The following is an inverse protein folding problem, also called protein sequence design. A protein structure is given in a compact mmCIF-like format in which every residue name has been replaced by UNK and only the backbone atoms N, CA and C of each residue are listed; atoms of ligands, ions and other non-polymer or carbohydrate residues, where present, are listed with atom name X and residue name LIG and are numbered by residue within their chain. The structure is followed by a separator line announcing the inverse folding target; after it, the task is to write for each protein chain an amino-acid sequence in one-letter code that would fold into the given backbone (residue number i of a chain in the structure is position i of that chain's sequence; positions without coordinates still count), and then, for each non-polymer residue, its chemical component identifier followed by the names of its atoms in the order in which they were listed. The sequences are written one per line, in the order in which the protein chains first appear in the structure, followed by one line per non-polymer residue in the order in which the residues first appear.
data_IF_969037220176
#
_entry.id   IF_969037220176
#
_cell.length_a   1.000
_cell.length_b   1.000
_cell.length_c   1.000
_cell.angle_alpha   90.00
_cell.angle_beta   90.00
_cell.angle_gamma   90.00
#
_symmetry.space_group_name_H-M   'P 1'
#
loop_
_entity.id
_entity.type
_entity.pdbx_description
1 polymer ?
#
# COMPACT_ATOMS: atom_id res chain seq x y z
N UNK A 1 10.84 -12.32 0.65
CA UNK A 1 9.75 -12.44 -0.03
C UNK A 1 8.92 -10.79 0.17
N UNK A 2 8.77 -9.66 -0.59
CA UNK A 2 8.15 -8.81 -0.01
C UNK A 2 6.11 -8.88 -0.92
N UNK A 3 5.46 -8.63 0.32
CA UNK A 3 4.20 -8.20 -0.39
C UNK A 3 3.89 -6.73 -0.53
N UNK A 4 3.74 -6.06 -1.98
CA UNK A 4 2.84 -4.62 -1.76
C UNK A 4 1.40 -4.56 -1.65
N UNK A 5 0.94 -3.42 -1.19
CA UNK A 5 0.13 -3.35 -1.45
C UNK A 5 -0.58 -1.19 -1.32
N UNK A 6 -1.38 -0.96 -2.06
CA UNK A 6 -1.34 0.15 -2.35
C UNK A 6 -2.16 1.04 -1.05
N UNK A 7 -2.13 2.20 -0.30
CA UNK A 7 -2.46 2.42 0.65
C UNK A 7 -4.27 2.97 0.61
N UNK A 8 -4.99 3.11 1.56
CA UNK A 8 -6.58 3.68 1.08
C UNK A 8 -6.51 5.08 1.32
N UNK A 9 -8.00 5.92 0.80
CA UNK A 9 -8.04 7.24 0.93
C UNK A 9 -8.83 7.23 2.16
N UNK A 10 -9.61 6.78 2.81
CA UNK A 10 -9.93 6.20 4.12
C UNK A 10 -9.49 6.08 5.37
N UNK A 11 -9.71 6.99 5.69
CA UNK A 11 -8.81 6.21 7.53
C UNK A 11 -9.42 6.53 8.42
N UNK A 12 -9.19 6.14 9.66
CA UNK A 12 -9.82 5.28 10.91
C UNK A 12 -9.07 5.78 12.08
N UNK A 13 -9.39 6.39 12.81
CA UNK A 13 -8.34 6.75 14.30
C UNK A 13 -9.28 6.60 15.42
N UNK A 14 -10.24 6.18 15.52
CA UNK A 14 -11.02 6.00 16.66
C UNK A 14 -10.85 4.96 17.11
N UNK A 15 -10.19 3.74 17.29
CA UNK A 15 -9.47 2.52 17.67
C UNK A 15 -7.93 2.99 18.03
N UNK A 16 -7.75 2.42 19.77
CA UNK A 16 -6.51 2.41 20.18
C UNK A 16 -6.01 1.15 20.18
N UNK A 17 -4.60 0.82 19.96
CA UNK A 17 -3.95 0.08 20.28
C UNK A 17 -2.80 -0.24 20.88
N UNK A 18 -2.63 -0.85 22.45
CA UNK A 18 -1.44 -1.46 22.32
C UNK A 18 -0.77 -2.36 22.28
N UNK A 19 0.33 -1.42 21.31
CA UNK A 19 1.31 -2.73 20.42
C UNK A 19 2.64 -1.47 19.83
N UNK A 20 3.43 -2.53 20.20
CA UNK A 20 4.69 -1.57 19.81
C UNK A 20 5.37 -0.83 18.38
N UNK A 21 4.95 0.37 18.33
CA UNK A 21 4.89 0.52 17.10
C UNK A 21 6.22 1.05 16.87
N UNK A 22 6.33 1.10 14.96
CA UNK A 22 7.87 1.52 14.62
C UNK A 22 7.24 3.04 13.82
N UNK A 23 8.65 3.18 13.34
CA UNK A 23 8.91 4.62 12.78
C UNK A 23 8.79 4.30 11.12
N UNK A 24 7.75 5.25 10.59
CA UNK A 24 8.17 5.10 8.84
C UNK A 24 9.62 5.36 8.52
N UNK A 25 10.51 4.68 7.54
CA UNK A 25 11.32 4.85 6.97
C UNK A 25 11.74 6.34 6.03
N UNK A 26 11.04 6.98 6.26
CA UNK A 26 11.53 8.27 4.94
C UNK A 26 10.59 9.35 5.55
N UNK A 27 10.49 9.23 7.07
CA UNK A 27 9.97 10.68 7.56
C UNK A 27 10.73 12.13 7.67
N UNK A 28 11.96 12.16 6.98
CA UNK A 28 12.15 13.55 6.67
C UNK A 28 12.14 13.72 5.29
N UNK A 29 11.76 12.59 4.53
CA UNK A 29 10.98 12.76 3.28
C UNK A 29 9.98 13.12 2.87
N UNK A 30 9.20 12.59 3.80
CA UNK A 30 8.02 13.38 4.53
C UNK A 30 7.33 14.46 5.06
N UNK A 31 8.62 15.22 5.66
CA UNK A 31 8.61 16.30 6.10
C UNK A 31 8.67 17.24 5.02
N UNK A 32 9.53 17.29 4.35
CA UNK A 32 9.97 17.43 3.07
C UNK A 32 8.67 17.80 1.71
N UNK A 33 7.76 17.07 1.46
CA UNK A 33 6.61 17.02 1.17
C UNK A 33 5.16 17.53 1.47
N UNK A 34 5.67 17.91 3.35
CA UNK A 34 4.52 18.27 3.69
C UNK A 34 4.82 20.14 3.78
N UNK A 35 6.51 20.07 4.12
CA UNK A 35 6.43 21.62 3.72
C UNK A 35 6.21 22.08 2.39
N UNK A 36 5.92 21.90 1.82
CA UNK A 36 5.46 22.07 0.27
C UNK A 36 3.97 22.32 0.17
N UNK A 37 3.31 20.84 0.92
CA UNK A 37 1.88 20.97 1.08
C UNK A 37 1.42 22.25 1.62
N UNK A 38 1.86 22.56 2.58
CA UNK A 38 1.70 23.83 3.74
C UNK A 38 1.59 24.96 2.87
N UNK A 39 2.46 25.38 1.83
CA UNK A 39 2.30 26.51 1.43
C UNK A 39 1.00 26.89 0.19
N UNK A 40 0.32 25.73 0.08
CA UNK A 40 -0.90 25.44 -0.92
C UNK A 40 -1.69 25.85 -0.30
N UNK A 41 -2.99 26.87 -0.63
CA UNK A 41 -4.34 26.85 -0.38
C UNK A 41 -5.53 26.09 -0.31
N UNK A 42 -6.33 25.88 0.32
CA UNK A 42 -7.79 24.40 -0.21
C UNK A 42 -7.73 24.43 -1.40
N UNK A 43 -8.04 25.94 -2.50
CA UNK A 43 -8.34 25.54 -3.93
C UNK A 43 -6.97 24.70 -4.48
N UNK A 44 -5.45 25.34 -4.28
CA UNK A 44 -4.83 24.74 -5.08
C UNK A 44 -4.20 23.30 -4.58
N UNK A 45 -5.23 22.82 -3.33
CA UNK A 45 -4.76 21.42 -2.82
C UNK A 45 -6.57 20.62 -3.68
N UNK A 46 -7.50 21.65 -3.92
CA UNK A 46 -8.38 20.71 -4.58
C UNK A 46 -8.49 20.44 -6.22
N UNK A 47 -7.55 21.16 -7.22
CA UNK A 47 -7.24 21.61 -8.12
C UNK A 47 -6.14 20.12 -8.47
N UNK A 48 -4.73 20.47 -7.15
CA UNK A 48 -3.89 19.07 -7.42
C UNK A 48 -4.24 17.91 -7.57
N UNK A 49 -5.52 17.55 -6.61
CA UNK A 49 -5.57 16.25 -6.72
C UNK A 49 -7.00 16.15 -6.97
N UNK A 50 -7.98 16.93 -7.31
CA UNK A 50 -9.61 16.73 -7.94
C UNK A 50 -9.70 16.59 -6.79
N UNK A 51 -10.08 17.06 -5.58
CA UNK A 51 -11.32 17.05 -4.59
C UNK A 51 -12.51 18.67 -4.49
N UNK A 52 -13.67 17.72 -3.80
CA UNK A 52 -14.28 18.39 -3.35
C UNK A 52 -13.68 19.79 -2.64
N UNK A 53 -14.26 20.83 -2.20
CA UNK A 53 -13.78 21.88 -1.20
C UNK A 53 -13.24 21.67 0.10
N UNK A 54 -14.61 20.46 0.46
CA UNK A 54 -14.91 20.38 1.66
C UNK A 54 -13.45 19.52 2.02
N UNK A 55 -13.20 18.33 1.22
CA UNK A 55 -11.67 17.11 1.34
C UNK A 55 -10.76 18.47 1.22
N UNK A 56 -10.48 18.87 0.47
CA UNK A 56 -9.74 19.91 0.33
C UNK A 56 -9.21 21.18 1.96
N UNK A 57 -10.35 21.43 2.38
CA UNK A 57 -10.21 22.27 3.56
C UNK A 57 -9.80 21.13 4.50
N UNK A 58 -10.24 20.27 4.89
CA UNK A 58 -10.00 19.01 5.25
C UNK A 58 -8.43 18.46 5.62
N UNK A 59 -7.79 18.63 4.16
CA UNK A 59 -6.36 18.25 4.33
C UNK A 59 -5.57 19.25 4.34
N UNK A 60 -5.71 20.39 3.84
CA UNK A 60 -5.06 22.09 3.69
C UNK A 60 -4.73 21.74 5.85
N UNK A 61 -5.63 21.90 6.79
CA UNK A 61 -5.83 21.23 8.01
C UNK A 61 -5.02 20.18 8.60
N UNK A 62 -4.75 19.56 8.08
CA UNK A 62 -4.03 18.10 8.45
C UNK A 62 -2.78 18.47 7.91
N UNK A 63 -2.48 19.05 6.77
CA UNK A 63 -1.01 18.94 6.15
C UNK A 63 -0.94 20.52 7.70
N UNK A 64 -1.42 21.96 7.54
CA UNK A 64 -0.67 22.75 8.79
C UNK A 64 -0.38 21.83 10.07
N UNK A 65 -1.59 21.06 10.25
CA UNK A 65 -1.12 19.98 12.11
C UNK A 65 -0.18 19.29 11.88
N UNK A 66 0.04 18.85 10.52
CA UNK A 66 0.98 17.89 10.46
C UNK A 66 2.78 17.91 11.00
N UNK A 67 2.93 17.24 12.09
CA UNK A 67 4.41 17.00 12.34
C UNK A 67 4.69 15.29 12.57
N UNK A 68 6.20 15.25 12.20
CA UNK A 68 6.41 13.92 12.03
C UNK A 68 6.08 13.03 13.51
N UNK A 69 6.16 12.10 13.47
CA UNK A 69 5.89 11.36 14.24
C UNK A 69 6.29 10.16 14.76
N UNK A 70 6.63 9.04 15.92
CA UNK A 70 7.55 8.09 15.87
C UNK A 70 6.70 7.14 17.08
N UNK A 71 5.41 7.75 17.69
CA UNK A 71 4.92 7.02 19.04
C UNK A 71 3.14 7.00 18.31
N UNK A 72 2.40 6.70 19.06
CA UNK A 72 0.95 6.53 18.79
C UNK A 72 0.57 7.72 19.82
N UNK A 73 -0.51 8.37 19.30
CA UNK A 73 -0.85 9.09 19.72
C UNK A 73 -2.51 9.20 19.54
N UNK A 74 -3.61 10.10 19.63
CA UNK A 74 -4.96 10.38 18.97
C UNK A 74 -4.99 10.46 17.79
N UNK A 75 -3.57 11.08 16.98
CA UNK A 75 -3.75 11.24 15.75
C UNK A 75 -2.49 10.55 14.67
N UNK A 76 -2.18 9.42 15.64
CA UNK A 76 -0.55 8.96 15.02
C UNK A 76 -0.86 7.52 15.30
N UNK A 77 -1.22 6.55 14.42
CA UNK A 77 -1.34 5.45 14.59
C UNK A 77 -0.69 4.49 14.24
N UNK A 78 -0.84 3.23 14.11
CA UNK A 78 0.01 1.92 12.91
C UNK A 78 -0.66 2.00 11.52
N UNK A 79 -0.31 2.45 10.77
CA UNK A 79 -0.61 1.69 9.40
C UNK A 79 -1.58 0.67 8.69
N UNK A 80 -1.34 -0.27 9.57
CA UNK A 80 -2.25 -1.79 9.24
C UNK A 80 -3.52 -1.17 9.48
N UNK A 81 -3.88 -0.21 10.56
CA UNK A 81 -5.11 -0.52 11.27
C UNK A 81 -5.44 0.79 10.96
N UNK A 82 -4.97 1.52 10.58
CA UNK A 82 -5.83 3.32 9.77
C UNK A 82 -5.84 3.06 8.79
N UNK A 83 -5.26 2.40 7.99
CA UNK A 83 -5.93 2.35 6.23
C UNK A 83 -7.53 1.68 6.48
N UNK A 84 -8.54 2.31 5.89
CA UNK A 84 -9.59 1.51 4.96
C UNK A 84 -9.89 1.90 3.79
N UNK A 85 -11.33 0.64 3.85
CA UNK A 85 -11.17 0.59 2.28
C UNK A 85 -11.53 -0.92 1.69
N UNK A 86 -11.53 -1.31 0.64
CA UNK A 86 -11.33 -2.32 -0.33
C UNK A 86 -10.58 -3.43 0.20
N UNK A 87 -9.35 -2.73 -0.12
CA UNK A 87 -8.01 -3.64 0.07
C UNK A 87 -8.03 -4.24 1.60
N UNK A 88 -8.53 -3.20 2.54
CA UNK A 88 -8.34 -3.65 4.18
C UNK A 88 -8.82 -4.21 4.87
N UNK A 89 -10.27 -3.92 3.98
CA UNK A 89 -11.67 -4.96 4.39
C UNK A 89 -11.28 -6.25 3.91
N UNK A 90 -10.74 -7.26 2.53
CA UNK A 90 -9.99 -8.18 2.25
C UNK A 90 -9.16 -8.17 3.21
N UNK A 91 -8.15 -7.52 3.72
CA UNK A 91 -6.78 -8.04 4.88
C UNK A 91 -7.26 -8.13 6.22
N UNK A 92 -8.45 -7.52 6.61
CA UNK A 92 -9.16 -8.37 7.90
C UNK A 92 -8.10 -8.09 9.10
N UNK A 93 -7.31 -7.20 9.06
CA UNK A 93 -6.30 -7.28 9.80
C UNK A 93 -6.26 -7.38 11.44
N UNK A 94 -7.55 -6.88 11.77
CA UNK A 94 -8.26 -7.39 13.29
C UNK A 94 -8.57 -8.65 13.67
N UNK A 95 -8.05 -9.46 12.33
CA UNK A 95 -8.08 -10.54 13.24
C UNK A 95 -6.90 -11.61 13.22
N UNK A 96 -5.31 -10.64 13.46
CA UNK A 96 -4.42 -11.67 13.29
C UNK A 96 -3.80 -11.32 14.41
N UNK A 97 -3.20 -12.66 14.93
CA UNK A 97 -2.68 -12.29 16.07
C UNK A 97 -1.23 -12.20 15.84
N UNK A 98 -0.43 -12.47 17.33
CA UNK A 98 1.00 -11.97 17.46
C UNK A 98 2.00 -12.50 16.53
N UNK A 99 2.11 -13.60 16.05
CA UNK A 99 2.73 -14.17 14.55
C UNK A 99 2.14 -13.70 13.34
N UNK A 100 0.88 -13.11 13.32
CA UNK A 100 0.66 -13.25 12.16
C UNK A 100 1.23 -11.18 11.90
N UNK A 101 0.93 -10.54 13.24
CA UNK A 101 1.69 -9.60 12.87
C UNK A 101 3.06 -9.54 12.80
N UNK A 102 3.90 -10.05 13.28
CA UNK A 102 5.46 -9.89 13.18
C UNK A 102 6.00 -10.62 11.77
N UNK A 103 4.89 -11.31 11.28
CA UNK A 103 4.91 -11.90 9.63
C UNK A 103 4.66 -10.76 8.98
N UNK A 104 3.69 -10.06 9.15
CA UNK A 104 3.08 -9.04 8.48
C UNK A 104 4.11 -7.88 8.29
N UNK A 105 4.78 -7.79 10.02
CA UNK A 105 5.67 -6.60 9.55
C UNK A 105 7.08 -6.99 8.89
N UNK A 106 7.31 -8.05 8.91
CA UNK A 106 8.71 -8.45 7.73
C UNK A 106 8.34 -8.16 6.92
N UNK A 107 7.19 -8.85 6.12
CA UNK A 107 7.08 -9.49 4.53
C UNK A 107 5.74 -8.20 4.00
N UNK A 108 5.09 -7.78 4.64
CA UNK A 108 4.14 -5.94 3.87
C UNK A 108 4.54 -4.72 3.88
N UNK A 109 4.57 -4.59 2.84
CA UNK A 109 4.92 -3.03 3.32
C UNK A 109 3.64 -2.47 2.23
N UNK A 110 3.52 -0.85 2.45
CA UNK A 110 2.10 -0.18 2.04
C UNK A 110 3.14 0.73 1.54
N UNK A 111 2.55 0.85 0.28
CA UNK A 111 3.43 2.25 -0.72
C UNK A 111 2.13 2.89 -0.05
N UNK A 112 3.21 4.35 -0.37
CA UNK A 112 2.56 5.89 -0.28
C UNK A 112 3.13 7.10 -0.65
N UNK A 113 2.10 7.90 -1.08
CA UNK A 113 2.86 8.92 -1.98
C UNK A 113 3.49 10.14 -0.61
N UNK A 114 2.85 9.87 0.78
CA UNK A 114 3.38 11.03 1.43
C UNK A 114 4.95 10.24 2.18
N UNK A 115 4.85 9.04 2.33
CA UNK A 115 5.30 8.35 3.65
C UNK A 115 6.52 7.48 2.79
N UNK A 116 6.06 6.89 1.30
CA UNK A 116 6.68 6.54 0.02
C UNK A 116 6.66 4.55 0.52
N UNK A 117 7.15 4.45 1.55
CA UNK A 117 6.96 3.32 2.00
C UNK A 117 6.89 2.86 3.29
N UNK A 118 5.22 2.16 3.74
CA UNK A 118 5.10 1.82 5.23
C UNK A 118 5.16 0.63 5.68
N UNK A 119 5.75 0.14 6.71
CA UNK A 119 6.01 -1.18 7.21
C UNK A 119 4.45 -1.22 8.16
N UNK A 120 3.79 -2.01 8.63
CA UNK A 120 2.15 -2.54 9.23
C UNK A 120 2.25 -1.73 10.23
N UNK A 121 3.74 -1.76 11.11
CA UNK A 121 3.27 -0.75 12.60
C UNK A 121 3.91 0.35 12.46
N UNK A 122 4.12 1.02 11.33
CA UNK A 122 4.90 2.16 11.11
C UNK A 122 3.43 3.54 11.29
N UNK A 123 4.16 4.17 12.53
CA UNK A 123 2.85 4.92 12.78
C UNK A 123 2.65 6.22 11.54
N UNK A 124 1.66 6.66 11.23
CA UNK A 124 1.09 8.02 10.75
C UNK A 124 0.20 8.38 10.74
N UNK A 125 0.02 9.72 10.59
CA UNK A 125 -0.92 10.88 10.55
C UNK A 125 -1.89 11.25 9.49
N UNK A 126 -2.60 11.58 10.03
CA UNK A 126 -4.12 11.74 8.77
C UNK A 126 -3.27 12.67 7.76
N UNK A 127 -3.71 11.74 6.72
CA UNK A 127 -3.15 12.90 4.88
C UNK A 127 -3.95 12.22 4.06
N UNK A 128 -3.92 12.94 3.04
CA UNK A 128 -4.55 11.76 1.61
C UNK A 128 -3.33 13.25 0.36
N UNK A 129 -2.72 11.92 -0.22
CA UNK A 129 -1.66 12.21 -1.32
C UNK A 129 -1.54 11.09 -1.87
N UNK A 130 -1.85 10.83 -2.96
CA UNK A 130 -1.80 10.27 -3.94
C UNK A 130 -0.26 9.72 -4.67
N UNK A 131 0.04 8.53 -4.98
CA UNK A 131 1.25 8.82 -6.01
C UNK A 131 1.45 9.06 -6.66
N UNK A 132 -0.01 9.07 -8.03
CA UNK A 132 0.35 10.02 -9.28
C UNK A 132 0.37 11.59 -8.84
N UNK A 133 0.13 11.93 -7.56
CA UNK A 133 -0.32 13.44 -7.73
C UNK A 133 1.08 14.31 -8.46
N UNK A 134 0.63 15.34 -9.65
CA UNK A 134 1.37 16.25 -10.17
C UNK A 134 2.20 17.31 -8.93
N UNK A 135 2.68 16.94 -7.79
CA UNK A 135 3.46 17.98 -6.78
C UNK A 135 4.56 18.66 -7.17
N UNK A 136 4.81 19.76 -7.38
CA UNK A 136 5.87 20.06 -7.75
C UNK A 136 6.80 20.29 -6.80
N UNK A 137 8.02 19.76 -6.61
CA UNK A 137 9.13 19.95 -5.42
C UNK A 137 10.51 20.40 -5.78
N UNK A 138 11.47 20.66 -5.48
CA UNK A 138 12.56 20.95 -5.57
C UNK A 138 13.51 19.31 -6.33
N UNK A 139 13.01 18.68 -6.02
CA UNK A 139 13.28 17.31 -6.86
C UNK A 139 12.75 17.04 -7.84
N UNK A 140 11.80 17.41 -8.14
CA UNK A 140 10.59 17.31 -9.84
C UNK A 140 9.33 17.64 -9.98
N UNK A 141 8.82 17.44 -11.03
CA UNK A 141 7.62 17.85 -11.28
C UNK A 141 6.19 16.83 -10.61
N UNK A 142 6.76 16.01 -9.93
CA UNK A 142 5.71 14.88 -9.55
C UNK A 142 6.31 13.81 -8.52
N UNK A 143 5.24 12.87 -7.63
CA UNK A 143 6.04 11.91 -6.47
C UNK A 143 6.51 11.30 -6.96
N UNK A 144 6.50 10.77 -8.24
CA UNK A 144 7.22 9.70 -9.10
C UNK A 144 9.23 10.42 -9.02
N UNK A 145 8.88 11.48 -9.49
CA UNK A 145 10.57 11.94 -9.84
C UNK A 145 10.88 12.34 -8.30
N UNK A 146 9.72 12.90 -7.09
CA UNK A 146 10.36 12.94 -6.34
C UNK A 146 11.28 12.45 -4.69
N UNK A 147 10.35 10.71 -5.57
CA UNK A 147 11.10 9.57 -4.65
C UNK A 147 12.01 8.54 -5.34
N UNK A 148 12.32 9.59 -6.96
CA UNK A 148 13.28 8.57 -7.59
C UNK A 148 13.49 6.72 -7.28
N UNK A 149 15.20 6.65 -6.81
CA UNK A 149 15.22 5.16 -6.61
C UNK A 149 14.89 4.55 -5.04
N UNK A 150 14.64 5.79 -4.46
CA UNK A 150 14.95 5.87 -2.98
C UNK A 150 13.81 4.20 -2.16
N UNK A 151 12.44 4.16 -2.89
CA UNK A 151 11.55 3.15 -2.29
C UNK A 151 12.26 2.00 -3.12
N UNK A 152 12.17 2.14 -4.03
CA UNK A 152 13.20 0.79 -5.17
C UNK A 152 14.45 -0.17 -4.09
N UNK A 153 15.28 1.09 -3.46
CA UNK A 153 16.65 0.76 -2.94
C UNK A 153 16.32 -0.11 -1.46
N UNK A 154 14.98 0.34 -1.05
CA UNK A 154 14.79 0.23 0.47
C UNK A 154 14.35 -1.39 0.02
N UNK A 155 13.33 -1.48 -1.01
CA UNK A 155 12.72 -2.73 -0.72
C UNK A 155 13.71 -3.95 -1.72
N UNK A 156 14.64 -3.22 -2.33
CA UNK A 156 15.97 -4.14 -2.60
C UNK A 156 16.45 -4.50 -1.14
N UNK A 157 16.83 -3.64 -0.27
CA UNK A 157 17.29 -3.96 0.71
C UNK A 157 16.91 -5.06 1.72
N UNK A 158 15.50 -4.81 1.88
CA UNK A 158 14.91 -5.45 2.49
C UNK A 158 14.62 -6.89 2.51
N UNK A 159 14.54 -7.25 0.51
CA UNK A 159 14.88 -8.46 0.11
C UNK A 159 16.20 -9.12 0.38
N UNK A 160 17.09 -8.46 0.22
CA UNK A 160 18.29 -8.83 0.66
C UNK A 160 19.01 -9.49 2.26
N UNK A 161 18.02 -8.58 2.94
CA UNK A 161 17.73 -8.91 4.44
C UNK A 161 17.04 -10.01 4.48
N UNK A 162 15.64 -10.43 3.61
CA UNK A 162 14.78 -11.40 4.02
C UNK A 162 15.61 -12.55 3.45
N UNK A 163 16.26 -13.04 2.84
CA UNK A 163 16.81 -13.45 2.15
C UNK A 163 16.07 -13.87 0.87
N UNK A 164 15.51 -13.00 0.19
CA UNK A 164 14.47 -13.47 -1.32
C UNK A 164 14.80 -12.40 -2.11
N UNK A 165 14.30 -13.18 -3.37
CA UNK A 165 14.32 -12.22 -4.58
C UNK A 165 12.69 -11.91 -5.29
N UNK A 166 12.19 -12.54 -4.42
CA UNK A 166 10.50 -12.37 -4.37
C UNK A 166 9.60 -11.01 -4.11
N UNK A 167 9.12 -10.14 -5.14
CA UNK A 167 7.74 -9.78 -4.84
C UNK A 167 6.28 -10.03 -5.48
N UNK A 168 5.24 -9.54 -4.28
CA UNK A 168 4.41 -10.38 -4.57
C UNK A 168 3.62 -9.05 -4.84
N UNK A 169 3.56 -8.19 -5.91
CA UNK A 169 2.59 -6.77 -6.26
C UNK A 169 1.08 -7.23 -6.34
N UNK A 170 0.44 -6.59 -5.03
CA UNK A 170 -1.04 -6.59 -4.67
C UNK A 170 -1.35 -5.33 -4.79
N UNK A 171 -0.47 -4.41 -5.14
CA UNK A 171 -0.19 -2.92 -5.24
C UNK A 171 -1.20 -2.37 -6.81
N UNK A 172 -1.80 -1.48 -6.93
CA UNK A 172 -1.91 -0.92 -8.14
C UNK A 172 -0.89 -0.24 -8.94
N UNK A 173 -1.59 -0.11 -10.28
CA UNK A 173 0.02 -0.04 -11.13
C UNK A 173 0.45 1.53 -10.76
N UNK A 174 -0.47 2.50 -10.07
CA UNK A 174 -0.09 3.92 -9.79
C UNK A 174 0.98 3.73 -8.75
N UNK A 175 0.70 3.03 -7.89
CA UNK A 175 1.39 3.10 -6.34
C UNK A 175 2.88 2.01 -7.19
N UNK A 176 2.45 0.97 -7.96
CA UNK A 176 3.73 -0.06 -8.42
C UNK A 176 4.85 0.85 -9.11
N UNK A 177 3.90 1.58 -10.20
CA UNK A 177 4.92 2.33 -10.67
C UNK A 177 6.05 3.64 -10.23
N UNK A 178 6.01 3.72 -8.82
CA UNK A 178 7.16 4.14 -8.01
C UNK A 178 8.56 3.31 -7.83
N UNK A 179 8.40 1.91 -7.72
CA UNK A 179 9.19 1.19 -7.81
C UNK A 179 10.03 0.93 -9.09
N UNK A 180 9.90 1.45 -10.41
CA UNK A 180 10.59 1.42 -11.32
C UNK A 180 11.03 0.46 -11.38
N UNK A 181 12.38 0.54 -12.65
CA UNK A 181 12.53 -0.60 -12.86
C UNK A 181 13.88 -1.89 -12.27
N UNK A 182 13.46 -2.64 -12.17
CA UNK A 182 14.33 -3.89 -10.67
C UNK A 182 15.05 -4.63 -11.65
N UNK A 183 15.99 -5.00 -10.80
CA UNK A 183 17.22 -5.87 -11.25
C UNK A 183 16.51 -7.21 -11.54
N UNK A 184 17.30 -7.78 -13.03
CA UNK A 184 16.85 -8.96 -13.72
C UNK A 184 16.65 -10.04 -12.84
N UNK A 185 17.23 -10.46 -11.37
CA UNK A 185 17.13 -11.53 -10.44
C UNK A 185 16.11 -11.21 -9.72
N UNK A 186 15.58 -10.34 -9.40
CA UNK A 186 14.25 -10.15 -8.78
C UNK A 186 12.85 -10.29 -9.40
N UNK A 187 12.13 -11.24 -8.71
CA UNK A 187 10.86 -11.71 -9.54
C UNK A 187 9.62 -11.04 -9.10
N UNK A 188 9.29 -10.64 -9.88
CA UNK A 188 7.88 -9.85 -9.49
C UNK A 188 6.34 -10.91 -10.02
N UNK A 189 5.91 -10.90 -8.67
CA UNK A 189 4.45 -11.84 -9.73
C UNK A 189 3.44 -11.15 -9.33
N UNK A 190 2.34 -10.96 -9.83
CA UNK A 190 1.63 -9.45 -9.64
C UNK A 190 -0.02 -10.63 -10.36
N UNK A 191 -0.71 -11.43 -9.23
CA UNK A 191 -1.87 -11.65 -8.91
C UNK A 191 -3.27 -10.97 -9.54
N UNK A 192 -3.75 -11.72 -10.62
CA UNK A 192 -4.80 -10.86 -11.54
C UNK A 192 -6.12 -11.37 -11.08
N UNK A 193 -7.27 -10.70 -10.57
CA UNK A 193 -8.65 -11.64 -9.92
C UNK A 193 -9.56 -10.79 -11.03
N UNK A 194 -10.47 -11.80 -11.12
CA UNK A 194 -11.26 -11.37 -12.73
C UNK A 194 -12.59 -12.00 -11.98
N UNK A 195 -14.21 -11.40 -12.19
CA UNK A 195 -15.38 -11.69 -12.03
C UNK A 195 -15.93 -12.07 -13.07
N UNK A 196 -16.90 -12.67 -12.68
CA UNK A 196 -17.69 -13.44 -14.07
C UNK A 196 -19.23 -12.36 -13.71
N UNK A 197 -19.27 -11.55 -15.14
CA UNK A 197 -20.44 -10.69 -15.40
C UNK A 197 -20.59 -10.51 -16.65
N UNK A 198 -22.07 -10.46 -16.78
CA UNK A 198 -22.65 -10.90 -18.25
C UNK A 198 -22.02 -11.72 -19.18
N UNK A 199 -21.69 -12.39 -18.42
CA UNK A 199 -21.14 -13.75 -19.96
C UNK A 199 -19.79 -14.01 -19.85
N UNK A 200 -18.86 -13.32 -19.39
CA UNK A 200 -17.38 -13.28 -19.26
C UNK A 200 -17.14 -13.08 -17.78
N UNK A 201 -15.66 -13.42 -18.01
CA UNK A 201 -14.24 -13.06 -16.60
C UNK A 201 -14.33 -12.01 -16.91
N UNK A 202 -14.49 -10.63 -16.25
CA UNK A 202 -13.47 -9.11 -16.09
C UNK A 202 -13.03 -8.74 -15.02
N UNK A 203 -12.32 -7.96 -14.96
CA UNK A 203 -11.33 -7.13 -13.78
C UNK A 203 -12.36 -6.22 -13.64
N UNK A 204 -12.99 -6.27 -12.43
CA UNK A 204 -13.67 -5.46 -11.60
C UNK A 204 -13.04 -4.83 -10.70
N UNK A 205 -13.24 -3.63 -10.89
CA UNK A 205 -12.11 -2.52 -9.88
C UNK A 205 -12.40 -2.64 -8.42
N UNK A 206 -13.56 -2.75 -7.98
CA UNK A 206 -13.75 -2.39 -6.98
C UNK A 206 -13.57 -4.16 -6.26
N UNK A 207 -14.03 -5.30 -6.81
CA UNK A 207 -13.95 -6.38 -6.55
C UNK A 207 -12.22 -6.63 -6.48
N UNK A 208 -11.38 -6.51 -7.22
CA UNK A 208 -10.05 -6.39 -7.58
C UNK A 208 -9.52 -6.26 -6.30
N UNK A 209 -9.63 -4.48 -6.15
CA UNK A 209 -9.08 -4.43 -4.46
C UNK A 209 -9.17 -5.24 -3.27
N UNK A 210 -10.81 -5.87 -3.44
CA UNK A 210 -11.21 -6.54 -2.03
C UNK A 210 -10.30 -8.06 -2.15
N UNK A 211 -10.07 -8.32 -3.38
CA UNK A 211 -9.39 -9.92 -3.51
C UNK A 211 -7.88 -9.84 -3.45
N UNK A 212 -7.44 -8.61 -3.61
CA UNK A 212 -5.76 -8.20 -2.93
C UNK A 212 -5.70 -8.24 -1.89
N UNK A 213 -6.77 -7.86 -0.75
CA UNK A 213 -6.78 -7.64 0.76
C UNK A 213 -7.16 -9.24 1.14
N UNK A 214 -8.20 -9.75 0.34
CA UNK A 214 -7.82 -11.89 0.49
C UNK A 214 -6.86 -11.84 0.61
N UNK A 215 -6.12 -12.04 -0.50
CA UNK A 215 -4.53 -12.63 -0.79
C UNK A 215 -3.35 -12.79 -0.14
N UNK A 216 -3.31 -10.96 0.56
CA UNK A 216 -2.79 -10.65 1.22
C UNK A 216 -2.69 -11.10 2.98
N UNK A 217 -4.25 -11.65 3.52
CA UNK A 217 -4.33 -11.68 4.52
C UNK A 217 -4.24 -13.54 4.50
N UNK A 218 -4.50 -13.80 3.56
CA UNK A 218 -4.55 -15.82 3.35
C UNK A 218 -3.05 -15.79 3.52
N UNK A 219 -1.92 -15.00 2.65
CA UNK A 219 -0.92 -15.13 2.81
C UNK A 219 -0.29 -15.14 4.31
N UNK A 220 -0.34 -14.10 4.70
CA UNK A 220 0.01 -13.12 6.14
C UNK A 220 -0.49 -14.71 7.15
N UNK A 221 -1.82 -15.52 7.18
CA UNK A 221 -2.47 -16.35 7.56
C UNK A 221 -1.37 -17.68 7.84
N UNK A 222 -1.50 -17.99 6.51
CA UNK A 222 -0.59 -19.39 6.34
C UNK A 222 1.16 -18.88 5.78
N UNK A 223 1.61 -17.91 6.08
CA UNK A 223 3.03 -17.95 6.32
C UNK A 223 3.55 -18.03 4.74
N UNK A 224 2.92 -17.83 3.88
CA UNK A 224 3.34 -17.76 2.32
C UNK A 224 4.70 -17.15 1.69
N UNK A 225 5.69 -17.87 1.46
CA UNK A 225 6.77 -17.06 1.13
C UNK A 225 7.22 -17.55 -0.28
N UNK A 226 6.28 -18.11 -1.10
CA UNK A 226 7.04 -18.57 -1.95
C UNK A 226 5.81 -18.15 -3.25
N UNK A 227 6.66 -17.88 -4.34
CA UNK A 227 5.35 -17.98 -5.63
C UNK A 227 4.54 -18.71 -5.95
N UNK A 228 5.05 -20.39 -5.57
CA UNK A 228 4.45 -21.60 -6.38
C UNK A 228 2.97 -21.56 -5.15
N UNK A 229 3.48 -21.32 -4.15
CA UNK A 229 1.84 -21.65 -3.33
C UNK A 229 0.87 -20.61 -3.91
N UNK A 230 1.15 -19.57 -4.23
CA UNK A 230 0.20 -18.32 -4.70
C UNK A 230 -0.42 -19.09 -5.88
N UNK A 231 -0.79 -20.50 -6.59
CA UNK A 231 -1.94 -21.17 -7.11
C UNK A 231 -2.76 -21.85 -6.20
N UNK A 232 -2.54 -22.25 -4.92
CA UNK A 232 -3.47 -22.51 -4.04
C UNK A 232 -4.22 -21.65 -3.06
N UNK A 233 -4.02 -20.25 -3.27
CA UNK A 233 -5.39 -19.05 -3.05
C UNK A 233 -6.75 -19.76 -3.50
N UNK A 234 -7.75 -19.81 -2.88
CA UNK A 234 -8.96 -20.29 -2.48
C UNK A 234 -10.15 -19.49 -1.97
N UNK A 235 -9.78 -18.34 -1.58
CA UNK A 235 -10.90 -17.63 -0.56
C UNK A 235 -11.91 -17.19 -1.25
N UNK A 236 -12.79 -16.72 -0.78
CA UNK A 236 -14.04 -15.76 -1.05
C UNK A 236 -14.13 -16.28 -3.01
N UNK A 237 -14.44 -17.67 -2.62
CA UNK A 237 -14.84 -18.40 -4.30
C UNK A 237 -13.99 -18.10 -5.54
N UNK A 238 -12.73 -17.46 -5.27
CA UNK A 238 -11.53 -17.39 -5.67
C UNK A 238 -10.73 -18.72 -6.30
N UNK A 239 -10.59 -19.02 -7.38
CA UNK A 239 -10.03 -20.32 -8.10
C UNK A 239 -8.93 -20.15 -9.12
N UNK A 240 -7.61 -20.36 -9.41
CA UNK A 240 -6.44 -20.35 -9.95
C UNK A 240 -7.27 -20.68 -11.17
N UNK A 241 -6.81 -20.05 -11.78
CA UNK A 241 -7.06 -20.48 -13.19
C UNK A 241 -5.57 -21.22 -14.40
N UNK A 242 -5.55 -21.95 -14.71
CA UNK A 242 -3.70 -22.31 -15.11
C UNK A 242 -3.63 -21.48 -16.87
N UNK A 243 -4.98 -22.02 -17.09
CA UNK A 243 -4.95 -21.89 -19.05
C UNK A 243 -5.05 -19.94 -19.18
N UNK A 244 -5.28 -19.16 -18.07
CA UNK A 244 -5.52 -17.84 -18.44
C UNK A 244 -4.34 -16.92 -17.32
N UNK A 245 -3.70 -18.42 -16.91
CA UNK A 245 -1.92 -17.38 -16.29
C UNK A 245 -1.13 -17.49 -17.05
N UNK A 246 0.25 -16.60 -16.50
CA UNK A 246 1.19 -16.93 -16.56
C UNK A 246 2.30 -17.06 -15.59
N UNK A 247 3.60 -17.25 -15.37
CA UNK A 247 4.47 -17.16 -14.14
C UNK A 247 3.87 -15.84 -13.66
N UNK A 248 4.44 -14.95 -14.06
CA UNK A 248 4.13 -13.25 -13.53
C UNK A 248 2.70 -12.96 -13.12
N UNK A 249 1.88 -13.28 -13.76
CA UNK A 249 0.51 -12.93 -13.48
C UNK A 249 -0.36 -14.15 -13.21
N UNK A 250 -0.25 -15.17 -12.68
CA UNK A 250 -1.52 -16.15 -11.77
C UNK A 250 -3.07 -15.01 -11.70
N UNK A 251 -3.57 -15.63 -12.51
CA UNK A 251 -5.38 -15.24 -12.76
C UNK A 251 -5.83 -16.40 -11.57
N UNK A 252 -6.85 -15.54 -11.28
CA UNK A 252 -8.21 -15.91 -10.36
C UNK A 252 -9.31 -15.51 -10.45
N UNK A 253 -9.93 -16.80 -10.90
CA UNK A 253 -11.37 -16.38 -11.02
C UNK A 253 -12.22 -16.49 -9.93
N UNK A 254 -13.60 -15.92 -10.30
CA UNK A 254 -14.84 -15.91 -9.07
C UNK A 254 -16.09 -16.02 -10.34
N UNK A 255 -16.66 -16.64 -10.14
CA UNK A 255 -18.26 -16.27 -10.68
C UNK A 255 -19.48 -16.42 -9.08
#
# INVERSE_FOLDING_TARGET
MLILLSPAKTLDYTKDFDIKPTAPAFLADSSKLIKELKTKEPKDIASLMGLSDNLATLNFDRYQSWKASKSISSDSKPALYVFQGDVYQGLKAETFNKKDIAFAQKHLRILSGLYGELRPLDVIKPYRLEMGTKLPTSKGKNLYEFWGSKIKDNLLTELKTNKSELIVNLASKEYFSVVGVLPSNIEVVAPVFKDFKNGEYKLISFYAKKARGYMSHWMIKNKITSAQDLIKFNEEGYKYSKKDSTPEEPVFLRK
#
